data_IF_932054791432
#
_entry.id   IF_932054791432
#
_cell.length_a   1.000
_cell.length_b   1.000
_cell.length_c   1.000
_cell.angle_alpha   90.00
_cell.angle_beta   90.00
_cell.angle_gamma   90.00
#
_symmetry.space_group_name_H-M   'P 1'
#
loop_
_entity.id
_entity.type
_entity.pdbx_description
1 polymer ?
#
# COMPACT_ATOMS: atom_id res chain seq x y z
N UNK A 1 1.17 -4.80 -16.80
CA UNK A 1 0.19 -5.14 -16.24
C UNK A 1 0.44 -4.56 -14.34
N UNK A 2 -0.23 -3.22 -13.93
CA UNK A 2 -0.05 -2.68 -12.99
C UNK A 2 -0.64 -3.44 -11.73
N UNK A 3 0.09 -4.37 -10.86
CA UNK A 3 -0.76 -5.83 -10.67
C UNK A 3 -0.47 -5.54 -9.18
N UNK A 4 0.54 -4.77 -8.20
CA UNK A 4 0.63 -4.26 -6.79
C UNK A 4 -0.62 -2.95 -6.37
N UNK A 5 -0.88 -2.38 -7.09
CA UNK A 5 -1.32 -1.18 -6.69
C UNK A 5 -2.28 -0.80 -7.54
N UNK A 6 -2.87 -1.74 -8.49
CA UNK A 6 -3.78 -1.01 -9.06
C UNK A 6 -5.21 -1.49 -8.55
N UNK A 7 -5.67 -1.91 -7.78
CA UNK A 7 -6.78 -2.58 -7.37
C UNK A 7 -7.36 -1.62 -5.83
N UNK A 8 -6.74 -0.13 -5.82
CA UNK A 8 -7.57 0.66 -5.12
C UNK A 8 -8.78 1.04 -5.84
N UNK A 9 -9.78 0.49 -5.91
CA UNK A 9 -10.81 0.87 -6.36
C UNK A 9 -11.51 1.84 -5.70
N UNK A 10 -12.40 3.08 -6.04
CA UNK A 10 -12.53 4.00 -5.41
C UNK A 10 -14.04 3.27 -4.98
N UNK A 11 -14.81 2.45 -4.62
CA UNK A 11 -15.55 2.05 -4.25
C UNK A 11 -16.03 2.17 -2.55
N UNK A 12 -16.07 2.80 -1.87
CA UNK A 12 -16.51 3.38 -0.38
C UNK A 12 -16.03 4.39 0.73
N UNK A 13 -15.97 5.37 0.39
CA UNK A 13 -16.39 6.63 1.37
C UNK A 13 -17.25 6.46 2.15
N UNK A 14 -18.27 5.75 2.02
CA UNK A 14 -19.98 5.85 2.41
C UNK A 14 -19.70 5.52 3.66
N UNK A 15 -18.91 5.02 4.64
CA UNK A 15 -19.05 4.72 6.23
C UNK A 15 -18.03 5.90 7.00
N UNK A 16 -17.69 6.68 6.53
CA UNK A 16 -16.54 8.09 7.68
C UNK A 16 -17.67 8.95 7.72
N UNK A 17 -19.20 9.07 7.38
CA UNK A 17 -20.09 10.65 7.17
C UNK A 17 -20.35 10.55 8.68
N UNK A 18 -20.00 9.98 9.70
CA UNK A 18 -20.71 10.17 10.94
C UNK A 18 -20.21 11.09 11.67
N UNK A 19 -18.73 11.49 11.63
CA UNK A 19 -17.76 12.52 12.55
C UNK A 19 -17.31 13.33 12.26
N UNK A 20 -17.80 14.13 10.83
CA UNK A 20 -17.61 15.22 10.24
C UNK A 20 -18.36 16.51 10.34
N UNK A 21 -18.48 17.10 11.66
CA UNK A 21 -19.33 18.59 12.02
C UNK A 21 -18.69 19.36 12.23
N UNK A 22 -18.52 19.93 10.72
CA UNK A 22 -18.22 21.76 10.82
C UNK A 22 -16.77 21.77 9.83
N UNK A 23 -16.34 21.04 8.68
CA UNK A 23 -14.68 21.36 7.98
C UNK A 23 -15.51 22.27 6.31
N UNK A 24 -15.43 23.23 6.21
CA UNK A 24 -15.59 23.64 4.64
C UNK A 24 -14.92 22.78 4.05
N UNK A 25 -14.99 23.20 2.45
CA UNK A 25 -14.48 22.23 1.48
C UNK A 25 -12.90 21.79 1.82
N UNK A 26 -12.15 20.26 2.49
CA UNK A 26 -11.06 19.60 2.83
C UNK A 26 -11.03 18.94 1.68
N UNK A 27 -9.96 19.16 1.15
CA UNK A 27 -9.10 18.23 0.70
C UNK A 27 -8.92 16.78 1.43
N UNK A 28 -9.33 15.74 1.39
CA UNK A 28 -8.69 14.11 1.64
C UNK A 28 -8.14 13.45 1.05
N UNK A 29 -6.22 13.10 1.34
CA UNK A 29 -5.43 12.47 1.11
C UNK A 29 -4.63 11.41 1.74
N UNK A 30 -4.46 10.36 0.55
CA UNK A 30 -4.52 9.20 0.93
C UNK A 30 -3.13 8.25 0.10
N UNK A 31 -2.28 8.17 1.26
CA UNK A 31 -1.22 7.46 0.53
C UNK A 31 -0.66 6.01 0.97
N UNK A 32 -0.18 5.39 0.07
CA UNK A 32 0.56 4.04 0.17
C UNK A 32 1.54 4.22 -0.56
N UNK A 33 3.00 3.76 0.46
CA UNK A 33 4.48 3.72 -0.27
C UNK A 33 4.69 2.21 0.20
N UNK A 34 5.01 1.53 -0.75
CA UNK A 34 5.46 -0.03 -0.60
C UNK A 34 7.04 -0.20 -1.13
N UNK A 35 7.43 -0.86 -0.57
CA UNK A 35 9.08 -0.96 -0.88
C UNK A 35 9.29 -2.48 -0.74
N UNK A 36 9.84 -3.64 -2.05
CA UNK A 36 10.43 -4.74 -1.39
C UNK A 36 11.59 -4.81 -2.45
N UNK A 37 12.47 -6.09 -1.56
CA UNK A 37 13.63 -6.58 -2.25
C UNK A 37 13.35 -7.81 -2.34
N UNK A 38 13.98 -8.18 -4.09
CA UNK A 38 13.75 -9.36 -4.47
C UNK A 38 14.78 -10.29 -4.42
N UNK A 39 14.02 -11.71 -3.76
CA UNK A 39 15.34 -12.55 -2.94
C UNK A 39 15.90 -12.11 -4.71
N UNK A 40 17.37 -12.89 -4.09
CA UNK A 40 18.47 -13.89 -5.19
C UNK A 40 17.75 -14.71 -6.20
N UNK A 41 18.00 -15.08 -7.55
CA UNK A 41 17.59 -16.02 -7.90
C UNK A 41 16.28 -16.06 -8.78
N UNK A 42 15.52 -14.88 -7.76
CA UNK A 42 14.16 -14.69 -9.10
C UNK A 42 14.16 -13.64 -10.28
N UNK A 43 13.98 -14.78 -10.89
CA UNK A 43 13.94 -14.42 -12.68
C UNK A 43 12.22 -14.06 -12.94
N UNK A 44 12.19 -12.79 -12.96
CA UNK A 44 11.02 -11.94 -13.28
C UNK A 44 10.91 -12.33 -14.86
N UNK A 45 9.56 -12.54 -15.45
CA UNK A 45 9.50 -11.95 -17.06
C UNK A 45 9.94 -10.54 -17.58
N UNK A 46 10.46 -10.31 -18.56
CA UNK A 46 11.10 -8.74 -18.85
C UNK A 46 9.78 -8.10 -18.73
N UNK A 47 8.23 -8.49 -19.07
CA UNK A 47 7.00 -8.06 -18.77
C UNK A 47 6.58 -7.55 -17.28
N UNK A 48 7.05 -8.52 -16.47
CA UNK A 48 6.22 -8.38 -15.75
C UNK A 48 6.72 -6.88 -14.65
N UNK A 49 5.98 -6.00 -14.04
CA UNK A 49 5.55 -4.79 -13.45
C UNK A 49 5.37 -4.56 -11.95
N UNK A 50 6.83 -5.85 -12.11
CA UNK A 50 6.92 -5.99 -10.30
C UNK A 50 7.88 -4.90 -9.97
N UNK A 51 7.18 -3.64 -9.61
CA UNK A 51 8.51 -2.53 -9.08
C UNK A 51 9.50 -2.95 -7.86
N UNK A 52 10.17 -2.59 -6.87
CA UNK A 52 11.24 -2.85 -5.93
C UNK A 52 10.41 -1.36 -4.95
N UNK A 53 10.01 -0.33 -5.48
CA UNK A 53 9.29 0.57 -4.95
C UNK A 53 8.06 1.25 -5.70
N UNK A 54 6.88 1.49 -4.43
CA UNK A 54 5.79 2.01 -5.34
C UNK A 54 5.23 2.91 -4.64
N UNK A 55 4.96 4.33 -5.14
CA UNK A 55 3.78 5.03 -3.82
C UNK A 55 2.78 5.65 -4.52
N UNK A 56 1.66 5.27 -3.80
CA UNK A 56 0.15 6.01 -4.60
C UNK A 56 -0.26 7.15 -3.66
N UNK A 57 -1.13 7.92 -4.33
CA UNK A 57 -1.66 8.87 -3.58
C UNK A 57 -2.42 9.06 -3.91
N UNK A 58 -4.27 8.96 -3.23
CA UNK A 58 -5.59 9.16 -3.94
C UNK A 58 -5.82 10.90 -3.24
N UNK A 59 -6.64 11.26 -3.93
CA UNK A 59 -6.63 12.94 -3.44
C UNK A 59 -7.97 13.16 -4.04
N UNK A 60 -9.14 13.43 -2.62
CA UNK A 60 -10.60 13.64 -2.92
C UNK A 60 -10.96 15.10 -2.70
N UNK A 61 -12.35 14.85 -2.31
CA UNK A 61 -12.73 16.49 -1.84
C UNK A 61 -13.57 16.57 -0.90
N UNK A 62 -13.90 16.74 0.05
CA UNK A 62 -15.16 16.76 0.72
C UNK A 62 -16.17 18.03 0.70
N UNK A 63 -17.05 18.02 0.22
CA UNK A 63 -17.72 18.91 -0.22
C UNK A 63 -18.82 19.12 1.04
N UNK A 64 -19.16 17.86 1.62
CA UNK A 64 -20.53 18.37 2.63
C UNK A 64 -20.70 17.32 4.11
N UNK A 65 -20.76 17.68 4.91
CA UNK A 65 -20.81 16.84 5.85
C UNK A 65 -21.43 15.96 5.76
N UNK A 66 -22.52 15.73 5.21
CA UNK A 66 -23.32 14.22 4.72
C UNK A 66 -23.06 13.39 3.94
N UNK A 67 -22.21 13.98 3.11
CA UNK A 67 -21.70 13.20 1.69
C UNK A 67 -20.43 13.40 1.79
N UNK A 68 -19.68 12.45 2.16
CA UNK A 68 -17.95 12.10 1.72
C UNK A 68 -18.05 11.78 0.60
N UNK A 69 -18.32 13.12 -0.46
CA UNK A 69 -18.48 12.46 -1.97
C UNK A 69 -17.08 12.03 -3.00
N UNK A 70 -17.63 11.02 -3.49
CA UNK A 70 -16.36 10.42 -3.95
C UNK A 70 -15.63 11.27 -5.58
N UNK A 71 -15.72 12.63 -4.95
CA UNK A 71 -14.78 13.48 -5.53
C UNK A 71 -13.60 13.61 -5.92
N UNK A 72 -12.96 12.45 -6.77
CA UNK A 72 -10.96 12.52 -7.07
C UNK A 72 -11.27 13.92 -7.55
N UNK A 73 -9.81 14.48 -7.04
CA UNK A 73 -9.19 15.70 -7.90
C UNK A 73 -8.26 15.30 -8.55
N UNK A 74 -8.58 15.70 -9.98
CA UNK A 74 -7.73 15.46 -10.92
C UNK A 74 -6.74 17.35 -11.15
N UNK A 75 -5.82 17.16 -11.92
CA UNK A 75 -4.77 18.10 -11.56
C UNK A 75 -3.64 18.61 -10.89
N UNK A 76 -3.78 18.25 -9.58
CA UNK A 76 -3.06 18.57 -8.08
C UNK A 76 -1.61 18.21 -8.84
N UNK A 77 -0.95 18.74 -8.13
CA UNK A 77 0.79 18.71 -7.92
C UNK A 77 0.91 17.75 -6.94
N UNK A 78 1.05 16.88 -6.94
CA UNK A 78 2.19 15.90 -6.19
C UNK A 78 3.42 15.53 -5.95
N UNK A 79 3.90 15.58 -5.20
CA UNK A 79 5.62 15.38 -5.31
C UNK A 79 6.04 14.08 -3.70
N UNK A 80 7.00 13.61 -3.98
CA UNK A 80 7.70 12.64 -3.32
C UNK A 80 8.80 13.28 -2.84
N UNK A 81 9.24 13.48 -1.83
CA UNK A 81 10.86 13.65 -0.93
C UNK A 81 11.21 12.72 -0.08
N UNK A 82 11.74 12.57 0.14
CA UNK A 82 12.60 11.33 1.14
C UNK A 82 14.40 11.70 1.08
N UNK A 83 15.14 11.24 2.11
CA UNK A 83 16.60 11.36 1.73
C UNK A 83 16.87 10.63 1.08
N UNK A 84 18.27 11.14 0.22
CA UNK A 84 18.52 10.17 -0.87
C UNK A 84 17.74 9.82 -2.20
N UNK A 85 16.22 10.19 -2.20
CA UNK A 85 15.64 10.65 -3.26
C UNK A 85 15.48 12.02 -4.15
N UNK A 86 15.67 12.90 -3.36
CA UNK A 86 15.50 14.12 -3.54
C UNK A 86 14.01 14.33 -3.67
N UNK A 87 13.78 15.11 -4.45
CA UNK A 87 12.19 16.17 -5.03
C UNK A 87 11.52 15.15 -6.27
N UNK A 88 10.67 14.03 -6.43
CA UNK A 88 10.33 13.50 -7.55
C UNK A 88 8.76 13.66 -7.64
N UNK A 89 8.54 14.01 -8.88
CA UNK A 89 6.93 13.98 -8.91
C UNK A 89 6.29 13.18 -9.35
N UNK A 90 4.66 12.69 -8.92
CA UNK A 90 4.01 11.85 -9.72
C UNK A 90 2.94 12.14 -10.68
N UNK A 91 2.65 10.70 -11.82
CA UNK A 91 2.01 10.75 -12.44
C UNK A 91 0.44 10.71 -12.12
N UNK A 92 -0.34 11.43 -12.36
CA UNK A 92 -1.81 10.89 -12.76
C UNK A 92 -1.73 10.16 -13.74
N UNK A 93 -2.62 8.47 -12.95
CA UNK A 93 -2.80 7.68 -13.72
C UNK A 93 -4.56 7.34 -14.24
N UNK A 94 -5.04 7.87 -13.08
CA UNK A 94 -6.30 8.11 -13.46
C UNK A 94 -6.88 9.44 -12.32
N UNK A 95 -7.78 10.32 -12.27
CA UNK A 95 -8.75 11.02 -11.91
C UNK A 95 -8.58 10.51 -10.51
N UNK A 96 -8.04 11.53 -9.53
CA UNK A 96 -7.24 11.24 -8.32
C UNK A 96 -6.55 10.50 -7.54
N UNK A 97 -5.83 9.79 -8.79
CA UNK A 97 -4.41 9.05 -8.35
C UNK A 97 -3.98 9.29 -8.92
N UNK A 98 -2.74 9.01 -8.31
CA UNK A 98 -1.07 9.62 -8.31
C UNK A 98 -0.33 8.70 -8.17
N UNK A 99 0.59 8.01 -8.94
CA UNK A 99 1.44 7.04 -8.93
C UNK A 99 3.21 7.70 -9.25
N UNK A 100 4.23 7.04 -8.46
CA UNK A 100 5.43 7.07 -8.26
C UNK A 100 5.93 5.72 -8.82
N UNK A 101 6.70 5.26 -8.87
CA UNK A 101 7.20 3.86 -9.21
C UNK A 101 9.13 3.78 -9.01
N UNK A 102 9.51 2.84 -8.87
CA UNK A 102 11.19 2.88 -8.73
C UNK A 102 11.60 2.46 -10.18
N UNK A 103 10.93 2.92 -11.28
CA UNK A 103 11.61 3.02 -12.56
C UNK A 103 11.77 4.74 -12.83
N UNK A 104 11.02 5.50 -11.93
CA UNK A 104 11.00 6.69 -12.05
C UNK A 104 11.92 7.79 -10.94
N UNK A 105 12.90 6.74 -10.44
CA UNK A 105 13.68 7.09 -8.99
C UNK A 105 13.41 6.95 -8.38
N UNK A 106 12.03 6.81 -7.87
CA UNK A 106 11.67 5.98 -6.59
C UNK A 106 12.42 5.33 -5.98
N UNK A 107 13.15 5.07 -4.32
CA UNK A 107 13.98 4.08 -3.61
C UNK A 107 13.00 4.66 -2.76
N UNK A 108 13.28 2.79 -1.96
CA UNK A 108 12.65 2.30 -0.78
C UNK A 108 13.98 2.20 0.21
N UNK A 109 14.00 3.42 1.33
CA UNK A 109 14.81 3.25 2.39
C UNK A 109 14.08 2.83 3.51
N UNK A 110 14.32 1.60 4.32
CA UNK A 110 13.66 1.51 5.80
C UNK A 110 14.50 2.08 6.77
N UNK A 111 14.00 3.37 7.51
CA UNK A 111 14.53 3.76 8.74
C UNK A 111 14.52 5.84 8.11
N UNK A 112 14.43 5.85 6.93
CA UNK A 112 14.38 7.63 6.20
C UNK A 112 12.90 7.93 6.70
N UNK A 113 12.76 9.29 6.50
CA UNK A 113 11.34 9.87 6.25
C UNK A 113 10.84 10.05 4.96
N UNK A 114 9.50 9.75 4.62
CA UNK A 114 8.81 9.50 2.92
C UNK A 114 8.28 10.78 3.37
N UNK A 115 8.01 11.56 2.57
CA UNK A 115 7.05 12.78 2.70
C UNK A 115 6.52 12.98 1.37
N UNK A 116 5.32 13.18 1.19
CA UNK A 116 4.25 13.25 -0.16
C UNK A 116 3.87 15.06 0.54
N UNK A 117 3.82 15.65 -0.61
CA UNK A 117 3.21 16.85 -0.65
C UNK A 117 2.14 17.12 -1.79
N UNK A 118 1.38 17.68 -1.63
CA UNK A 118 0.46 17.52 -2.22
C UNK A 118 -0.40 19.39 -2.36
N UNK A 119 -0.55 19.74 -3.44
CA UNK A 119 -1.14 21.58 -3.67
C UNK A 119 -2.57 20.98 -4.77
N UNK A 120 -3.77 21.80 -4.05
CA UNK A 120 -4.93 21.13 -4.79
C UNK A 120 -5.65 22.65 -4.85
N UNK A 121 -5.47 23.42 -6.35
CA UNK A 121 -6.51 24.87 -6.25
C UNK A 121 -5.61 25.91 -5.03
N UNK A 122 -4.27 25.91 -4.95
CA UNK A 122 -3.57 26.78 -3.88
C UNK A 122 -3.81 26.21 -2.86
N UNK A 123 -4.27 25.23 -2.13
CA UNK A 123 -4.47 24.61 -0.95
C UNK A 123 -3.16 23.47 -0.88
N UNK A 124 -2.08 23.55 0.13
CA UNK A 124 -0.83 22.96 0.22
C UNK A 124 -1.16 22.32 1.19
N UNK A 125 -0.68 20.46 1.32
CA UNK A 125 -1.03 20.06 2.49
C UNK A 125 0.50 18.42 2.38
N UNK A 126 0.64 18.06 3.17
CA UNK A 126 2.00 17.03 3.27
C UNK A 126 1.63 15.86 4.27
N UNK A 127 1.76 14.79 4.20
CA UNK A 127 1.93 13.47 4.80
C UNK A 127 3.43 12.89 4.76
N UNK A 128 3.72 12.54 5.89
CA UNK A 128 5.24 11.94 6.38
C UNK A 128 4.98 10.58 7.25
N UNK A 129 6.04 9.88 6.45
CA UNK A 129 5.74 8.41 6.83
C UNK A 129 7.23 7.91 7.72
N UNK A 130 7.79 7.31 8.46
CA UNK A 130 9.01 6.53 8.71
C UNK A 130 8.89 5.31 8.14
N UNK A 131 9.74 4.65 6.80
CA UNK A 131 9.67 3.65 6.03
C UNK A 131 9.94 2.70 7.27
N UNK A 132 9.31 1.54 7.47
CA UNK A 132 9.63 0.38 8.38
C UNK A 132 10.57 -0.73 7.20
N UNK A 133 11.51 -1.69 8.26
CA UNK A 133 11.91 -2.47 7.50
C UNK A 133 10.76 -3.74 7.54
N UNK A 134 11.57 -4.81 6.34
CA UNK A 134 10.64 -5.45 6.16
C UNK A 134 10.69 -6.67 7.30
N UNK A 135 9.41 -6.97 7.65
CA UNK A 135 9.48 -8.14 8.85
C UNK A 135 10.06 -9.69 8.41
N UNK A 136 10.58 -10.03 9.75
CA UNK A 136 11.54 -11.20 9.00
C UNK A 136 10.23 -12.45 8.88
N UNK A 137 10.21 -13.43 8.21
CA UNK A 137 9.09 -14.43 8.12
C UNK A 137 9.15 -15.23 7.81
N UNK A 138 8.70 -16.85 8.63
CA UNK A 138 8.90 -17.85 7.74
C UNK A 138 7.44 -18.10 7.14
N UNK A 139 7.61 -18.71 5.81
CA UNK A 139 6.38 -18.91 4.65
C UNK A 139 7.02 -20.40 3.75
N UNK A 140 6.34 -21.42 3.77
CA UNK A 140 7.03 -22.97 3.23
C UNK A 140 7.30 -22.66 1.90
N UNK A 141 8.35 -23.30 2.02
CA UNK A 141 9.04 -23.00 0.62
C UNK A 141 7.81 -24.03 -0.91
N UNK A 142 7.40 -25.03 -0.39
CA UNK A 142 6.40 -26.05 -1.25
C UNK A 142 5.04 -26.38 -0.77
N UNK A 143 4.00 -26.22 -1.49
CA UNK A 143 2.86 -26.41 -0.70
C UNK A 143 2.23 -27.49 -2.10
N UNK A 144 0.59 -27.71 -1.39
CA UNK A 144 -0.08 -28.85 -2.51
C UNK A 144 -1.10 -27.77 -2.77
N UNK A 145 -1.62 -27.98 -4.04
CA UNK A 145 -2.69 -27.21 -4.46
C UNK A 145 -3.94 -26.95 -3.58
N UNK A 146 -4.51 -25.58 -3.07
CA UNK A 146 -5.04 -25.50 -2.88
C UNK A 146 -5.22 -25.02 -1.21
N UNK A 147 -4.08 -25.36 -0.73
CA UNK A 147 -3.43 -25.53 0.55
C UNK A 147 -3.32 -24.00 1.07
N UNK A 148 -4.11 -23.60 2.63
CA UNK A 148 -3.41 -22.49 3.26
C UNK A 148 -1.72 -22.00 3.46
N UNK A 149 -1.67 -20.91 3.54
CA UNK A 149 -0.33 -20.71 3.98
C UNK A 149 -0.44 -19.53 5.19
N UNK A 150 0.43 -20.25 6.48
CA UNK A 150 0.86 -19.58 7.82
C UNK A 150 1.77 -18.75 7.14
N UNK A 151 2.09 -17.31 7.11
CA UNK A 151 3.10 -16.54 7.16
C UNK A 151 3.44 -15.97 8.88
N UNK A 152 4.33 -16.66 9.60
CA UNK A 152 4.52 -15.83 10.87
C UNK A 152 5.64 -15.13 10.80
N UNK A 153 5.80 -14.22 11.76
CA UNK A 153 6.52 -13.13 11.89
C UNK A 153 7.30 -13.87 12.97
N UNK A 154 8.66 -13.49 12.63
CA UNK A 154 9.89 -14.08 13.32
C UNK A 154 10.58 -12.97 14.45
N UNK A 155 10.67 -11.91 13.42
CA UNK A 155 11.04 -10.97 14.10
C UNK A 155 10.31 -9.71 13.63
N UNK A 156 10.10 -8.62 14.38
CA UNK A 156 9.46 -7.25 14.39
C UNK A 156 8.21 -7.07 14.86
N UNK A 157 7.75 -6.54 15.24
CA UNK A 157 6.56 -6.25 15.98
C UNK A 157 5.57 -4.84 14.79
N UNK A 158 4.19 -5.81 14.47
CA UNK A 158 3.62 -4.64 13.67
C UNK A 158 2.41 -4.46 14.49
N UNK A 159 1.76 -4.03 14.55
CA UNK A 159 0.05 -3.93 14.81
C UNK A 159 -0.89 -4.29 13.34
N UNK A 160 -0.38 -4.15 12.22
CA UNK A 160 -1.21 -4.57 10.95
C UNK A 160 -0.25 -5.67 10.06
N UNK A 161 -0.47 -6.81 9.24
CA UNK A 161 0.55 -7.25 8.36
C UNK A 161 -0.39 -7.65 7.01
N UNK A 162 0.39 -7.00 5.86
CA UNK A 162 -0.37 -7.11 4.54
C UNK A 162 0.40 -8.11 3.78
N UNK A 163 0.17 -8.87 2.95
CA UNK A 163 0.72 -9.33 1.65
C UNK A 163 -0.19 -9.92 0.47
N UNK A 164 0.34 -10.11 -0.30
CA UNK A 164 0.12 -10.22 -1.62
C UNK A 164 0.58 -11.69 -2.34
N UNK A 165 -0.08 -12.43 -2.93
CA UNK A 165 0.22 -13.33 -3.62
C UNK A 165 0.42 -13.11 -5.41
N UNK A 166 1.62 -13.31 -6.37
CA UNK A 166 1.53 -13.38 -7.13
C UNK A 166 2.34 -14.90 -7.79
N UNK A 167 1.40 -15.09 -8.79
CA UNK A 167 1.86 -16.28 -9.93
C UNK A 167 2.41 -15.37 -10.90
N UNK A 168 3.79 -16.24 -10.86
CA UNK A 168 5.13 -15.59 -11.58
C UNK A 168 4.70 -16.30 -13.12
N UNK A 169 4.12 -17.83 -13.12
CA UNK A 169 3.86 -18.28 -14.07
C UNK A 169 2.88 -17.68 -15.27
N UNK A 170 1.73 -16.78 -14.62
CA UNK A 170 0.91 -16.30 -15.28
C UNK A 170 0.90 -15.14 -15.67
N UNK A 171 1.26 -14.21 -14.00
CA UNK A 171 1.76 -13.05 -14.39
C UNK A 171 0.35 -12.14 -14.12
N UNK A 172 0.08 -13.01 -13.07
CA UNK A 172 -1.60 -12.42 -12.48
C UNK A 172 -1.04 -12.66 -10.69
N UNK A 173 -1.56 -11.29 -9.91
CA UNK A 173 -2.16 -11.18 -8.63
C UNK A 173 -3.16 -12.22 -8.24
N UNK A 174 -2.85 -13.02 -7.26
CA UNK A 174 -4.00 -14.47 -6.86
C UNK A 174 -4.48 -13.84 -5.98
N UNK A 175 -3.96 -12.98 -5.33
CA UNK A 175 -4.49 -12.53 -3.60
C UNK A 175 -4.02 -11.22 -3.16
N UNK A 176 -4.25 -10.48 -2.09
CA UNK A 176 -3.98 -9.80 -1.48
C UNK A 176 -5.00 -8.84 -0.05
N UNK A 177 -4.26 -8.75 0.63
CA UNK A 177 -4.89 -7.88 2.00
C UNK A 177 -5.04 -7.00 2.09
N UNK A 178 -4.01 -6.19 0.90
CA UNK A 178 -3.77 -4.55 1.45
C UNK A 178 -5.33 -3.76 1.10
N UNK A 179 -5.56 -2.43 1.93
CA UNK A 179 -6.35 -1.79 2.22
C UNK A 179 -6.56 -1.28 0.77
N UNK A 180 -8.20 -1.86 0.40
CA UNK A 180 -8.90 -1.41 -0.62
C UNK A 180 -9.15 -0.24 -0.66
N UNK A 181 -9.32 0.83 0.90
CA UNK A 181 -10.14 2.40 0.86
C UNK A 181 -9.68 3.01 2.42
N UNK A 182 -9.95 3.64 2.13
CA UNK A 182 -9.36 4.57 3.56
C UNK A 182 -10.13 4.29 4.97
N UNK A 183 -11.83 3.30 4.82
CA UNK A 183 -11.99 2.79 6.00
C UNK A 183 -10.86 1.41 6.64
N UNK A 184 -10.76 1.09 5.35
CA UNK A 184 -9.61 -0.39 6.18
C UNK A 184 -8.65 0.26 6.15
N UNK A 185 -8.06 0.92 6.14
CA UNK A 185 -6.28 1.80 6.39
C UNK A 185 -6.31 2.15 7.69
N UNK A 186 -7.79 2.93 7.91
CA UNK A 186 -8.00 3.09 9.52
C UNK A 186 -8.29 2.40 10.21
N UNK A 187 -8.84 1.67 9.86
CA UNK A 187 -9.42 0.40 10.74
C UNK A 187 -8.25 -0.32 11.58
N UNK A 188 -7.41 -0.42 9.98
CA UNK A 188 -5.80 -1.03 10.69
C UNK A 188 -5.27 -0.08 11.41
N UNK A 189 -5.29 1.26 11.72
CA UNK A 189 -4.43 2.27 13.33
C UNK A 189 -4.90 2.18 14.19
N UNK A 190 -6.46 1.18 14.72
CA UNK A 190 -7.06 1.35 15.59
C UNK A 190 -6.49 0.08 16.34
N UNK A 191 -5.74 -0.68 16.02
CA UNK A 191 -5.09 -2.01 16.90
C UNK A 191 -4.09 -2.21 17.53
N UNK A 192 -3.90 -1.62 18.80
CA UNK A 192 -2.77 -2.22 19.37
C UNK A 192 -2.70 -3.69 19.67
N UNK A 193 -3.32 -4.38 19.02
CA UNK A 193 -2.55 -6.05 18.93
C UNK A 193 -1.43 -6.16 17.81
N UNK A 194 -0.78 -6.50 18.82
CA UNK A 194 0.39 -6.89 17.42
C UNK A 194 0.19 -8.25 16.83
N UNK A 195 0.10 -8.76 15.50
CA UNK A 195 -0.19 -9.27 14.61
C UNK A 195 1.31 -10.33 14.50
N UNK A 196 1.02 -11.00 14.74
CA UNK A 196 2.48 -12.26 14.40
C UNK A 196 2.43 -13.86 13.70
N UNK A 197 1.44 -13.30 13.04
CA UNK A 197 0.78 -14.52 12.15
C UNK A 197 -0.20 -14.21 10.80
N UNK A 198 -0.14 -14.29 9.78
CA UNK A 198 -0.90 -13.93 8.91
C UNK A 198 -1.63 -15.50 7.95
N UNK A 199 -2.74 -15.62 7.98
CA UNK A 199 -3.49 -16.49 6.95
C UNK A 199 -3.76 -16.40 6.02
N UNK A 200 -3.05 -16.89 5.01
CA UNK A 200 -3.36 -16.45 3.42
C UNK A 200 -3.84 -17.65 2.94
N UNK A 201 -5.30 -17.72 2.36
CA UNK A 201 -6.02 -18.41 2.08
C UNK A 201 -5.67 -19.69 0.83
N UNK A 202 -5.91 -20.57 0.92
CA UNK A 202 -5.74 -21.80 0.06
C UNK A 202 -6.00 -21.54 -1.81
N UNK A 203 -7.19 -21.10 -1.77
CA UNK A 203 -7.69 -20.24 -3.54
C UNK A 203 -6.48 -19.17 -4.11
N UNK A 204 -5.70 -18.56 -3.01
CA UNK A 204 -4.46 -18.02 -3.58
C UNK A 204 -3.51 -18.98 -4.53
N UNK A 205 -3.71 -19.93 -4.38
CA UNK A 205 -2.51 -21.05 -4.71
C UNK A 205 -3.39 -22.18 -5.46
N UNK A 206 -4.26 -22.13 -6.74
CA UNK A 206 -5.42 -23.40 -6.75
C UNK A 206 -4.21 -23.77 -8.23
N UNK A 207 -3.14 -23.42 -8.39
CA UNK A 207 -2.22 -23.77 -9.83
C UNK A 207 -1.22 -24.98 -9.55
N UNK A 208 -0.59 -25.38 -10.21
CA UNK A 208 0.51 -25.84 -9.96
C UNK A 208 1.25 -24.77 -10.95
N UNK A 209 2.54 -23.93 -10.06
CA UNK A 209 3.22 -22.71 -10.54
C UNK A 209 4.14 -22.09 -9.41
N UNK A 210 4.85 -21.37 -10.07
CA UNK A 210 5.89 -20.29 -8.80
C UNK A 210 5.52 -19.24 -8.45
N UNK A 211 4.91 -19.40 -7.08
CA UNK A 211 4.45 -18.49 -6.30
C UNK A 211 5.32 -16.96 -5.68
N UNK A 212 5.32 -15.90 -5.66
CA UNK A 212 5.78 -14.75 -5.11
C UNK A 212 4.88 -14.51 -4.02
N UNK A 213 5.20 -14.93 -2.59
CA UNK A 213 4.20 -14.17 -1.28
C UNK A 213 5.54 -12.99 -0.60
N UNK A 214 4.60 -11.90 -0.87
CA UNK A 214 4.95 -10.87 -0.23
C UNK A 214 4.51 -10.82 1.41
N UNK A 215 4.53 -10.52 2.46
CA UNK A 215 4.63 -10.08 3.10
C UNK A 215 5.10 -8.91 3.91
N UNK A 216 4.58 -7.76 4.22
CA UNK A 216 4.96 -6.77 4.66
C UNK A 216 4.15 -6.22 6.38
N UNK A 217 5.21 -5.60 7.06
CA UNK A 217 4.66 -4.75 8.22
C UNK A 217 3.80 -3.68 8.06
N UNK A 218 2.68 -3.22 8.09
CA UNK A 218 1.98 -2.03 7.95
C UNK A 218 2.65 -1.00 9.22
N UNK A 219 2.98 0.10 8.77
CA UNK A 219 2.83 1.29 9.47
C UNK A 219 2.59 2.62 9.13
N UNK A 220 1.59 3.29 9.75
CA UNK A 220 1.00 4.34 9.53
C UNK A 220 0.97 5.50 10.24
N UNK A 221 1.16 6.95 9.16
CA UNK A 221 1.31 8.30 9.55
C UNK A 221 0.98 8.65 11.26
N UNK A 222 1.23 9.25 11.99
CA UNK A 222 0.57 10.02 13.15
C UNK A 222 -0.07 11.08 12.52
N UNK A 223 -1.68 11.46 12.73
CA UNK A 223 -2.43 12.15 12.51
C UNK A 223 -1.63 13.65 12.76
N UNK A 224 -0.52 14.06 13.55
CA UNK A 224 0.40 15.14 13.89
C UNK A 224 1.42 15.26 13.52
N UNK A 225 1.47 13.90 11.76
CA UNK A 225 2.42 14.25 11.06
C UNK A 225 1.67 14.19 9.20
N UNK A 226 0.69 14.36 9.52
CA UNK A 226 -0.50 15.02 8.20
C UNK A 226 -0.59 16.55 8.68
N UNK A 227 -0.23 17.33 7.81
CA UNK A 227 -0.74 18.65 7.68
C UNK A 227 -1.23 19.16 6.30
N UNK A 228 -2.13 20.19 6.48
CA UNK A 228 -3.25 20.32 5.32
C UNK A 228 -4.57 19.71 5.36
N UNK A 229 -5.61 19.70 4.46
CA UNK A 229 -6.40 18.92 3.80
C UNK A 229 -7.39 18.32 5.42
N UNK A 230 -8.15 17.34 5.45
CA UNK A 230 -8.72 17.02 6.33
C UNK A 230 -7.65 15.79 6.92
N UNK A 231 -7.50 16.50 8.45
CA UNK A 231 -6.49 15.07 9.05
C UNK A 231 -6.90 14.12 9.31
N UNK A 232 -8.23 14.13 9.88
CA UNK A 232 -9.10 12.80 10.66
C UNK A 232 -9.38 11.83 9.48
N UNK A 233 -9.61 12.41 8.20
CA UNK A 233 -10.28 11.02 7.03
C UNK A 233 -8.36 11.12 6.39
N UNK A 234 -7.28 12.11 6.29
CA UNK A 234 -6.15 11.40 5.48
C UNK A 234 -5.41 10.65 6.33
N UNK A 235 -4.50 9.72 5.57
CA UNK A 235 -3.70 8.55 5.89
C UNK A 235 -2.62 8.71 4.87
N UNK A 236 -1.14 8.16 5.43
CA UNK A 236 -0.47 7.76 5.12
C UNK A 236 0.24 6.32 5.69
N UNK A 237 0.22 5.10 4.75
CA UNK A 237 1.00 3.84 5.10
C UNK A 237 2.48 3.56 4.37
N UNK A 238 3.11 2.78 4.98
CA UNK A 238 4.16 2.51 4.56
C UNK A 238 4.27 0.85 4.95
N UNK A 239 5.15 0.44 4.11
CA UNK A 239 5.74 -1.17 4.32
C UNK A 239 6.47 -1.42 3.27
N UNK A 240 7.68 -2.57 4.05
CA UNK A 240 8.50 -3.03 3.03
C UNK A 240 8.01 -4.60 3.16
N UNK A 241 8.07 -5.35 1.85
CA UNK A 241 7.51 -6.62 2.05
C UNK A 241 9.10 -7.53 1.72
N UNK A 242 8.68 -8.49 2.42
CA UNK A 242 9.84 -9.48 2.64
C UNK A 242 9.27 -11.21 1.52
N UNK A 243 10.04 -10.86 0.70
CA UNK A 243 9.36 -11.68 -0.20
C UNK A 243 9.58 -13.19 -0.38
N UNK A 244 9.05 -14.24 -0.44
CA UNK A 244 9.19 -15.67 -0.88
C UNK A 244 9.12 -16.16 -1.87
N UNK A 245 9.65 -17.30 -2.58
CA UNK A 245 9.33 -18.10 -3.49
C UNK A 245 8.53 -19.22 -2.71
N UNK A 246 7.04 -19.67 -3.53
CA UNK A 246 6.43 -20.65 -2.81
C UNK A 246 6.66 -21.44 -4.31
N UNK A 247 6.79 -22.86 -4.35
CA UNK A 247 6.33 -23.64 -5.48
C UNK A 247 5.02 -24.57 -4.94
N UNK A 248 3.78 -24.48 -5.89
CA UNK A 248 2.66 -25.31 -5.93
C UNK A 248 2.91 -26.43 -6.60
N UNK A 249 2.75 -28.08 -5.97
CA UNK A 249 2.98 -29.08 -7.12
C UNK A 249 1.79 -29.23 -7.74
N UNK A 250 2.13 -30.40 -8.91
CA UNK A 250 0.83 -30.98 -9.22
C UNK A 250 0.99 -32.25 -8.63
N UNK A 251 -0.81 -32.09 -8.17
CA UNK A 251 -1.12 -33.68 -7.51
C UNK A 251 -1.13 -34.44 -8.91
#
# INVERSE_FOLDING_TARGET
MLLLLSMFACDRLQNAGETVDGFGDTTVAQGLLLGADFPEGLTLPPESQLYSAACKVFLAEVTDTEDVSDAPVSGASVTYVADGNGKLDFAEEDVGEYMLYSMDGLAYQPGDEAVVRFEVSGDEGEMRVVMPEAPEVEVPTSLASGENVRARVTEGRFSNLVAAVFDVDHEKLTWDNLPDDVGSTYELNASDVVVDELLIPGDAFTRAATYVVGVGGLVTADPDDISGGNRSLSTFAAAQMSLHIVTVEKD
#
